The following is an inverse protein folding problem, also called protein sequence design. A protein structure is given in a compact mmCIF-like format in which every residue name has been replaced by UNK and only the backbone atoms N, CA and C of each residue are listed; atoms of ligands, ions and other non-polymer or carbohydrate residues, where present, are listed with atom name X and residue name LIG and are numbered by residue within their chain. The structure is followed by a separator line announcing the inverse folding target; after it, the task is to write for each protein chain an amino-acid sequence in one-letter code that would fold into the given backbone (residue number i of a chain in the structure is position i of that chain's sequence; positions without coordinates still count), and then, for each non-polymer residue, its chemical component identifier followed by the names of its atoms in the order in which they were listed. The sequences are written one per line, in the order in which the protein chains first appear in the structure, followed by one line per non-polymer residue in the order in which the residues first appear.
data_IF_692269636418
#
_entry.id   IF_692269636418
#
_cell.length_a   1.000
_cell.length_b   1.000
_cell.length_c   1.000
_cell.angle_alpha   90.00
_cell.angle_beta   90.00
_cell.angle_gamma   90.00
#
_symmetry.space_group_name_H-M   'P 1'
#
loop_
_entity.id
_entity.type
_entity.pdbx_description
1 polymer ?
#
# COMPACT_ATOMS: atom_id res chain seq x y z
N UNK A 1 13.57 2.94 -28.22
CA UNK A 1 11.83 3.54 -27.24
C UNK A 1 12.67 2.85 -25.67
N UNK A 2 12.03 4.20 -25.11
CA UNK A 2 11.81 3.35 -23.34
C UNK A 2 10.95 2.79 -23.07
N UNK A 3 11.28 1.34 -22.63
CA UNK A 3 10.19 0.74 -22.00
C UNK A 3 10.31 0.59 -20.23
N UNK A 4 8.75 0.94 -19.85
CA UNK A 4 8.61 1.37 -18.61
C UNK A 4 8.72 -0.44 -17.98
N UNK A 5 9.48 -0.75 -16.79
CA UNK A 5 9.64 -1.61 -16.26
C UNK A 5 8.59 -1.26 -15.14
N UNK A 6 7.80 -2.37 -14.84
CA UNK A 6 7.15 -2.50 -13.76
C UNK A 6 7.92 -2.31 -12.28
N UNK A 7 7.76 -1.35 -11.02
CA UNK A 7 8.54 -1.34 -9.92
C UNK A 7 8.49 -2.70 -8.95
N UNK A 8 9.27 -3.16 -8.45
CA UNK A 8 9.14 -4.50 -7.32
C UNK A 8 8.23 -3.96 -6.39
N UNK A 9 7.54 -4.82 -6.01
CA UNK A 9 6.44 -4.61 -4.49
C UNK A 9 6.64 -5.41 -4.06
N UNK A 10 7.23 -5.15 -2.30
CA UNK A 10 7.98 -6.11 -1.12
C UNK A 10 7.21 -5.76 -0.18
N UNK A 11 6.52 -6.76 0.34
CA UNK A 11 6.21 -6.29 1.52
C UNK A 11 7.27 -6.23 3.38
N UNK A 12 7.00 -4.95 3.72
CA UNK A 12 8.27 -5.06 5.10
C UNK A 12 8.27 -5.98 5.95
N UNK A 13 7.31 -6.50 6.00
CA UNK A 13 7.03 -7.58 7.54
C UNK A 13 6.15 -8.70 7.67
N UNK A 14 6.03 -9.17 8.08
CA UNK A 14 4.88 -10.29 8.12
C UNK A 14 3.52 -10.17 8.31
N UNK A 15 3.87 -9.08 9.20
CA UNK A 15 2.15 -8.45 9.36
C UNK A 15 1.59 -8.39 8.40
N UNK A 16 2.00 -7.52 7.41
CA UNK A 16 1.50 -7.23 6.02
C UNK A 16 1.02 -8.15 5.55
N UNK A 17 1.81 -9.74 4.83
CA UNK A 17 1.83 -10.91 4.38
C UNK A 17 0.06 -11.56 5.38
N UNK A 18 0.11 -11.76 6.74
CA UNK A 18 -0.68 -12.07 7.13
C UNK A 18 -1.88 -11.28 6.64
N UNK A 19 -1.87 -9.93 6.69
CA UNK A 19 -3.48 -9.18 6.81
C UNK A 19 -3.25 -10.05 5.30
N UNK A 20 -2.94 -9.80 4.19
CA UNK A 20 -3.34 -9.61 3.07
C UNK A 20 -3.51 -11.47 2.65
N UNK A 21 -3.14 -12.12 3.52
CA UNK A 21 -3.74 -13.96 3.37
C UNK A 21 -4.94 -14.13 3.73
N UNK A 22 -5.18 -12.76 4.91
CA UNK A 22 -6.50 -13.49 5.31
C UNK A 22 -7.74 -12.79 4.90
N UNK A 23 -7.69 -11.51 3.76
CA UNK A 23 -8.61 -10.83 2.89
C UNK A 23 -9.33 -12.23 2.33
N UNK A 24 -10.98 -11.75 2.24
CA UNK A 24 -12.23 -12.77 1.46
C UNK A 24 -11.37 -12.51 0.17
N UNK A 25 -11.93 -13.64 -0.65
CA UNK A 25 -11.47 -13.80 -1.55
C UNK A 25 -11.07 -13.02 -2.93
N UNK A 26 -12.63 -12.27 -2.53
CA UNK A 26 -13.08 -10.78 -3.74
C UNK A 26 -12.65 -9.76 -3.74
N UNK A 27 -11.84 -9.41 -2.45
CA UNK A 27 -11.12 -8.44 -1.99
C UNK A 27 -9.61 -8.78 -1.73
N UNK A 28 -9.54 -9.82 -1.59
CA UNK A 28 -7.69 -10.17 -2.63
C UNK A 28 -7.52 -9.95 -4.04
N UNK A 29 -8.53 -10.32 -4.41
CA UNK A 29 -8.52 -9.87 -6.50
C UNK A 29 -8.18 -9.05 -6.47
N UNK A 30 -9.16 -7.95 -5.61
CA UNK A 30 -8.89 -6.64 -6.05
C UNK A 30 -7.59 -5.73 -5.62
N UNK A 31 -7.50 -6.62 -4.32
CA UNK A 31 -6.16 -5.81 -3.93
C UNK A 31 -5.07 -6.16 -4.93
N UNK A 32 -4.56 -7.45 -5.24
CA UNK A 32 -3.82 -8.18 -6.43
C UNK A 32 -3.87 -7.00 -7.16
N UNK A 33 -5.20 -7.01 -7.71
CA UNK A 33 -5.54 -5.71 -9.35
C UNK A 33 -4.85 -4.44 -9.08
N UNK A 34 -4.65 -3.98 -7.68
CA UNK A 34 -4.63 -2.45 -7.42
C UNK A 34 -3.34 -2.83 -7.41
N UNK A 35 -2.56 -3.44 -6.88
CA UNK A 35 -0.92 -3.67 -6.25
C UNK A 35 -0.47 -4.06 -8.20
N UNK A 36 -0.65 -4.35 -8.65
CA UNK A 36 -0.42 -4.47 -10.15
C UNK A 36 -0.39 -3.15 -10.91
N UNK A 37 -1.72 -2.54 -10.81
CA UNK A 37 -1.68 -1.20 -11.07
C UNK A 37 -0.28 -0.09 -10.39
N UNK A 38 -0.39 -0.45 -9.18
CA UNK A 38 0.91 0.30 -8.49
C UNK A 38 2.48 0.26 -9.02
N UNK A 39 2.25 -1.03 -9.32
CA UNK A 39 3.41 -1.39 -9.74
C UNK A 39 3.73 -0.79 -11.36
N UNK A 40 2.85 -0.82 -12.12
CA UNK A 40 2.93 -0.12 -13.44
C UNK A 40 3.17 1.41 -13.43
N UNK A 41 1.89 2.00 -12.99
CA UNK A 41 1.94 3.48 -12.54
C UNK A 41 3.36 4.12 -11.97
N UNK A 42 3.20 3.24 -10.54
CA UNK A 42 4.86 3.59 -9.56
C UNK A 42 4.07 4.99 -8.85
N UNK A 43 4.67 6.42 -8.71
CA UNK A 43 4.50 7.21 -8.60
C UNK A 43 3.54 8.18 -9.58
N UNK A 44 2.72 7.88 -10.66
CA UNK A 44 1.89 8.51 -11.40
C UNK A 44 0.57 8.19 -10.95
N UNK A 45 0.41 6.92 -9.98
CA UNK A 45 -0.75 6.16 -9.43
C UNK A 45 -1.44 7.30 -8.66
N UNK A 46 -2.39 8.00 -8.78
CA UNK A 46 -2.95 8.94 -7.79
C UNK A 46 -4.49 8.39 -7.41
N UNK A 47 -5.14 9.32 -7.11
CA UNK A 47 -6.63 9.34 -6.70
C UNK A 47 -7.48 8.60 -8.14
N UNK A 48 -8.54 7.89 -8.18
CA UNK A 48 -9.17 7.44 -6.53
C UNK A 48 -7.98 6.40 -5.38
N UNK A 49 -7.26 5.83 -6.48
CA UNK A 49 -6.83 4.60 -6.21
C UNK A 49 -5.78 4.86 -4.87
N UNK A 50 -5.05 6.06 -5.37
CA UNK A 50 -3.52 6.02 -4.40
C UNK A 50 -3.99 7.61 -3.98
N UNK A 51 -3.09 7.74 -2.73
CA UNK A 51 -3.32 9.33 -1.66
C UNK A 51 -2.00 9.73 -1.36
N UNK A 52 -1.56 10.11 -1.90
CA UNK A 52 -0.22 10.91 -1.07
C UNK A 52 -0.36 11.35 0.60
N UNK A 53 0.25 10.73 1.47
CA UNK A 53 0.66 11.57 3.09
C UNK A 53 1.51 12.18 3.07
N UNK A 54 1.60 12.55 4.33
CA UNK A 54 2.91 13.04 4.33
C UNK A 54 4.11 12.22 4.78
N UNK A 55 5.11 12.51 4.87
CA UNK A 55 6.50 11.67 5.56
C UNK A 55 7.03 10.90 4.21
N UNK A 56 6.70 10.98 2.77
CA UNK A 56 6.71 10.27 2.01
C UNK A 56 6.29 8.97 1.70
N UNK A 57 4.92 9.04 2.39
CA UNK A 57 4.12 8.04 2.58
C UNK A 57 2.67 7.70 1.60
N UNK A 58 2.49 6.78 1.62
CA UNK A 58 0.97 6.51 0.34
C UNK A 58 0.05 5.70 0.79
N UNK A 59 -1.51 6.27 0.35
CA UNK A 59 -2.18 5.62 1.23
C UNK A 59 -2.81 4.68 0.09
N UNK A 60 -2.85 3.64 -0.31
CA UNK A 60 -3.66 2.53 -1.25
C UNK A 60 -5.34 2.21 -0.87
N UNK A 61 -6.11 2.61 -1.79
CA UNK A 61 -7.33 2.57 -1.31
C UNK A 61 -8.17 1.34 -2.26
N UNK A 62 -8.15 0.31 -1.66
CA UNK A 62 -8.94 -0.70 -2.14
C UNK A 62 -10.61 -0.83 -1.80
N UNK A 63 -11.94 -0.64 -2.52
CA UNK A 63 -12.77 -0.25 -2.40
C UNK A 63 -13.36 -1.80 -2.74
N UNK A 64 -14.03 -2.79 -1.67
CA UNK A 64 -14.71 -3.86 -1.76
C UNK A 64 -15.91 -3.60 -0.75
N UNK A 65 -16.33 -5.05 -0.34
CA UNK A 65 -17.30 -5.02 0.92
C UNK A 65 -16.95 -4.14 2.14
N UNK A 66 -15.41 -4.08 2.34
CA UNK A 66 -15.04 -3.67 3.49
C UNK A 66 -13.27 -3.29 2.65
N UNK A 67 -13.67 -1.74 2.36
CA UNK A 67 -12.70 -1.16 2.69
C UNK A 67 -11.32 -1.45 3.25
N UNK A 68 -10.41 -1.84 2.57
CA UNK A 68 -8.95 -1.66 2.60
C UNK A 68 -8.23 -0.71 2.13
N UNK A 69 -7.09 -0.03 3.35
CA UNK A 69 -6.68 0.79 2.86
C UNK A 69 -4.61 0.15 3.83
N UNK A 70 -4.14 0.11 2.56
CA UNK A 70 -2.21 -0.46 2.66
C UNK A 70 -1.36 1.04 2.27
N UNK A 71 -0.76 1.32 3.30
CA UNK A 71 0.36 2.14 3.55
C UNK A 71 1.64 2.08 2.91
N UNK A 72 1.93 2.67 2.24
CA UNK A 72 3.30 2.37 1.30
C UNK A 72 4.48 3.53 1.08
N UNK A 73 5.08 2.83 0.95
CA UNK A 73 6.76 3.88 0.84
C UNK A 73 7.64 3.56 -0.98
N UNK A 74 8.05 4.01 -1.34
CA UNK A 74 9.19 4.14 -1.91
C UNK A 74 10.56 4.06 -1.63
N UNK A 75 11.20 2.97 -2.02
CA UNK A 75 12.83 3.18 -1.47
C UNK A 75 13.52 2.26 -1.75
N UNK A 76 14.95 2.91 -2.58
CA UNK A 76 15.35 1.85 -3.35
C UNK A 76 15.10 1.64 -4.23
N UNK A 77 14.35 2.07 -5.21
CA UNK A 77 13.65 1.83 -6.15
C UNK A 77 12.55 0.57 -6.13
N UNK A 78 12.38 0.19 -5.04
CA UNK A 78 11.10 -0.51 -4.95
C UNK A 78 10.01 -0.10 -4.09
N UNK A 79 8.92 -0.86 -4.17
CA UNK A 79 7.69 -0.25 -3.54
C UNK A 79 7.64 -1.05 -2.28
N UNK A 80 7.49 -0.59 -0.76
CA UNK A 80 7.19 -1.40 0.05
C UNK A 80 6.38 -1.45 1.01
N UNK A 81 5.24 -2.44 1.06
CA UNK A 81 3.89 -2.43 1.52
C UNK A 81 4.22 -2.34 3.20
N UNK A 82 3.75 -1.46 3.87
CA UNK A 82 4.44 -1.05 5.19
C UNK A 82 2.84 -1.69 6.23
N UNK A 83 1.98 -1.18 6.24
CA UNK A 83 0.73 -1.70 6.87
C UNK A 83 -0.47 -2.11 6.51
N UNK A 84 -1.27 -2.78 6.52
CA UNK A 84 -2.97 -2.51 5.75
C UNK A 84 -3.82 -2.96 7.56
N UNK A 85 -4.89 -2.17 6.58
CA UNK A 85 -5.98 -1.84 7.48
C UNK A 85 -7.25 -2.06 7.28
N UNK A 86 -8.23 -2.02 7.82
CA UNK A 86 -9.44 -1.98 7.18
C UNK A 86 -10.18 -0.55 7.79
N UNK A 87 -10.47 0.46 6.77
CA UNK A 87 -11.18 1.45 6.80
C UNK A 87 -12.20 1.69 8.16
N UNK A 88 -12.17 2.47 9.52
CA UNK A 88 -13.02 2.40 10.22
C UNK A 88 -13.03 3.80 10.12
N UNK A 89 -12.77 4.98 9.68
CA UNK A 89 -13.24 6.27 9.57
C UNK A 89 -12.85 7.27 9.04
N UNK A 90 -13.10 8.39 8.60
CA UNK A 90 -12.33 9.24 7.49
C UNK A 90 -11.35 9.34 7.39
N UNK A 91 -10.31 9.66 8.73
CA UNK A 91 -8.97 9.66 8.61
C UNK A 91 -8.45 8.76 9.02
N UNK A 92 -6.89 8.71 8.60
CA UNK A 92 -6.24 7.06 9.06
C UNK A 92 -5.42 7.21 10.58
N UNK A 93 -5.88 6.44 11.67
CA UNK A 93 -5.45 6.68 12.75
C UNK A 93 -4.30 7.43 13.44
N UNK A 94 -4.11 7.81 14.39
CA UNK A 94 -2.50 8.42 14.57
C UNK A 94 -1.72 7.04 14.74
N UNK A 95 -2.45 5.98 15.20
CA UNK A 95 -1.66 4.45 15.61
C UNK A 95 -1.33 3.65 14.23
N UNK A 96 -2.24 3.86 13.48
CA UNK A 96 -1.65 3.21 12.11
C UNK A 96 -0.74 3.82 10.95
N UNK A 97 -0.37 5.01 11.36
CA UNK A 97 0.43 5.95 10.96
C UNK A 97 2.10 6.13 11.40
N UNK A 98 1.98 6.33 13.09
CA UNK A 98 3.03 5.52 13.44
C UNK A 98 4.21 4.34 13.35
N UNK A 99 2.26 3.33 12.95
CA UNK A 99 2.72 1.58 12.63
C UNK A 99 3.91 2.10 11.41
N UNK A 100 3.00 2.72 10.59
CA UNK A 100 3.36 2.55 8.95
C UNK A 100 5.23 3.52 8.87
N UNK A 101 5.60 4.38 9.66
CA UNK A 101 6.32 4.98 9.83
C UNK A 101 7.45 4.49 10.79
N UNK A 102 7.14 3.67 11.78
CA UNK A 102 8.23 3.05 12.23
C UNK A 102 8.51 1.80 11.50
N UNK A 103 7.95 1.13 10.34
CA UNK A 103 8.15 -0.05 9.77
C UNK A 103 9.30 0.53 8.62
N UNK A 104 8.83 2.15 8.49
CA UNK A 104 9.42 2.55 6.96
C UNK A 104 10.96 2.75 7.65
N UNK A 105 11.16 3.27 8.67
CA UNK A 105 12.47 3.64 9.05
C UNK A 105 13.04 2.15 9.77
N UNK A 106 12.88 1.75 9.64
CA UNK A 106 13.20 0.07 9.67
C UNK A 106 14.24 -0.68 8.54
N UNK A 107 13.73 0.31 7.51
CA UNK A 107 14.34 0.30 5.76
C UNK A 107 15.49 0.87 5.51
N UNK A 108 15.39 1.55 6.44
CA UNK A 108 16.90 3.03 6.35
C UNK A 108 17.99 2.35 6.97
#
# INVERSE_FOLDING_TARGET
MLEWEDMEIETANKNIDDFLKKLEPITYAKTLRLLDLLASYNYKLGLPYSKSLHDGLFELRIISKKQVRIIYCFYNQKIYLLHGFFKKQNKISKKDLDLAIKRRNLLI
#
